data_IF_526535875545
#
_entry.id   IF_526535875545
#
_cell.length_a   1.000
_cell.length_b   1.000
_cell.length_c   1.000
_cell.angle_alpha   90.00
_cell.angle_beta   90.00
_cell.angle_gamma   90.00
#
_symmetry.space_group_name_H-M   'P 1'
#
loop_
_entity.id
_entity.type
_entity.pdbx_description
1 polymer ?
#
# COMPACT_ATOMS: atom_id res chain seq x y z
N UNK A 1 -25.01 -55.57 -46.67
CA UNK A 1 -26.57 -55.98 -46.43
C UNK A 1 -26.99 -54.50 -45.66
N UNK A 2 -27.41 -53.33 -46.40
CA UNK A 2 -28.30 -52.76 -46.87
C UNK A 2 -29.61 -52.95 -45.66
N UNK A 3 -29.75 -51.79 -45.55
CA UNK A 3 -31.60 -50.89 -45.16
C UNK A 3 -31.38 -49.95 -44.95
N UNK A 4 -31.14 -48.29 -45.38
CA UNK A 4 -32.12 -47.95 -45.96
C UNK A 4 -33.64 -48.01 -44.79
N UNK A 5 -33.73 -46.65 -44.96
CA UNK A 5 -35.36 -45.81 -44.88
C UNK A 5 -35.60 -45.45 -43.58
N UNK A 6 -36.23 -43.88 -43.53
CA UNK A 6 -36.83 -43.60 -44.13
C UNK A 6 -37.22 -41.60 -43.55
N UNK A 7 -37.19 -40.40 -44.30
CA UNK A 7 -37.69 -39.38 -44.30
C UNK A 7 -39.24 -39.60 -43.65
N UNK A 8 -39.78 -38.08 -42.78
CA UNK A 8 -41.31 -37.63 -42.81
C UNK A 8 -40.34 -36.04 -42.35
N UNK A 9 -40.97 -35.51 -43.68
CA UNK A 9 -41.21 -33.97 -43.77
C UNK A 9 -42.29 -33.70 -43.05
N UNK A 10 -42.68 -32.84 -41.60
CA UNK A 10 -43.14 -32.48 -41.12
C UNK A 10 -43.48 -30.53 -41.66
N UNK A 11 -43.92 -30.13 -42.51
CA UNK A 11 -44.22 -28.63 -42.27
C UNK A 11 -45.30 -27.91 -41.66
N UNK A 12 -44.71 -27.08 -40.37
CA UNK A 12 -46.15 -26.61 -39.98
C UNK A 12 -45.75 -25.06 -40.25
N UNK A 13 -46.83 -24.61 -40.93
CA UNK A 13 -46.91 -22.94 -41.33
C UNK A 13 -47.08 -22.31 -39.68
N UNK A 14 -45.83 -21.35 -39.62
CA UNK A 14 -46.17 -20.41 -38.45
C UNK A 14 -46.78 -19.21 -38.87
N UNK A 15 -48.09 -18.73 -38.21
CA UNK A 15 -48.88 -17.63 -38.26
C UNK A 15 -48.07 -16.54 -37.40
N UNK A 16 -47.05 -15.07 -38.10
CA UNK A 16 -46.93 -14.50 -37.70
C UNK A 16 -47.83 -13.31 -37.14
N UNK A 17 -47.56 -12.93 -36.02
CA UNK A 17 -48.41 -11.67 -35.02
C UNK A 17 -47.35 -10.69 -34.94
N UNK A 18 -47.59 -9.56 -35.01
CA UNK A 18 -46.83 -8.24 -34.52
C UNK A 18 -47.06 -8.06 -33.39
N UNK A 19 -45.86 -8.80 -32.35
CA UNK A 19 -46.09 -8.01 -31.25
C UNK A 19 -45.42 -6.66 -31.40
N UNK A 20 -45.67 -5.96 -31.01
CA UNK A 20 -44.86 -4.37 -30.96
C UNK A 20 -44.63 -4.36 -29.21
N UNK A 21 -43.33 -5.47 -29.25
CA UNK A 21 -42.52 -5.07 -27.67
C UNK A 21 -41.55 -3.88 -27.34
N UNK A 22 -41.81 -2.84 -27.25
CA UNK A 22 -41.17 -1.69 -27.02
C UNK A 22 -39.83 -2.42 -26.52
N UNK A 23 -38.71 -2.42 -26.35
CA UNK A 23 -37.58 -2.96 -25.69
C UNK A 23 -37.10 -1.32 -24.93
N UNK A 24 -37.39 -1.24 -23.93
CA UNK A 24 -37.12 -0.59 -22.42
C UNK A 24 -35.67 -0.61 -22.69
N UNK A 25 -34.59 -0.48 -23.56
CA UNK A 25 -33.29 -0.45 -23.09
C UNK A 25 -32.91 0.36 -21.54
N UNK A 26 -32.64 -0.48 -20.62
CA UNK A 26 -32.35 0.01 -19.53
C UNK A 26 -31.46 0.87 -19.64
N UNK A 27 -31.98 1.81 -19.77
CA UNK A 27 -30.42 2.90 -19.34
C UNK A 27 -29.39 2.49 -18.40
N UNK A 28 -28.49 2.05 -18.78
CA UNK A 28 -27.04 2.20 -17.45
C UNK A 28 -27.00 3.28 -16.87
N UNK A 29 -27.21 3.47 -15.69
CA UNK A 29 -27.14 4.15 -14.87
C UNK A 29 -25.54 5.15 -14.94
N UNK A 30 -25.48 6.57 -15.04
CA UNK A 30 -24.04 6.85 -15.15
C UNK A 30 -23.42 6.59 -14.27
N UNK A 31 -22.25 6.34 -14.52
CA UNK A 31 -21.35 6.04 -13.63
C UNK A 31 -21.02 5.71 -12.33
N UNK A 32 -21.38 4.54 -11.97
CA UNK A 32 -20.87 4.02 -10.30
C UNK A 32 -19.15 3.87 -10.49
N UNK A 33 -18.81 4.90 -9.79
CA UNK A 33 -16.90 4.63 -9.98
C UNK A 33 -16.63 3.00 -9.15
N UNK A 34 -15.83 2.70 -9.78
CA UNK A 34 -15.17 1.66 -9.41
C UNK A 34 -14.68 1.85 -7.93
N UNK A 35 -14.75 1.22 -6.08
CA UNK A 35 -14.48 1.99 -5.24
C UNK A 35 -12.83 0.65 -4.87
N UNK A 36 -11.98 1.47 -4.45
CA UNK A 36 -10.63 0.24 -3.67
C UNK A 36 -9.89 0.82 -2.50
N UNK A 37 -11.03 0.47 -1.41
CA UNK A 37 -10.35 0.03 0.15
C UNK A 37 -9.01 -0.11 0.43
N UNK A 38 -8.26 0.92 0.70
CA UNK A 38 -6.96 0.64 1.12
C UNK A 38 -6.49 1.16 2.58
N UNK A 39 -6.15 -0.39 3.29
CA UNK A 39 -5.90 0.08 4.91
C UNK A 39 -3.89 0.49 4.54
N UNK A 40 -3.68 0.97 5.14
CA UNK A 40 -2.28 1.19 5.64
C UNK A 40 -1.98 1.17 6.94
N UNK A 41 -1.14 0.33 7.45
CA UNK A 41 -0.56 0.27 8.33
C UNK A 41 0.82 0.04 8.47
N UNK A 42 1.36 1.71 9.55
CA UNK A 42 2.96 1.80 9.75
C UNK A 42 3.54 2.67 10.87
N UNK A 43 3.90 3.51 10.68
CA UNK A 43 4.81 4.41 11.30
C UNK A 43 5.06 5.92 10.53
N UNK A 44 6.00 6.71 11.01
CA UNK A 44 6.10 7.49 10.26
C UNK A 44 6.41 7.91 8.91
N UNK A 45 6.99 6.30 8.08
CA UNK A 45 7.72 6.38 6.57
C UNK A 45 5.92 6.56 5.76
N UNK A 46 5.27 5.60 6.37
CA UNK A 46 3.47 5.71 5.72
C UNK A 46 3.47 7.15 6.12
N UNK A 47 3.32 8.08 7.07
CA UNK A 47 2.76 9.13 7.28
C UNK A 47 3.40 10.43 6.95
N UNK A 48 4.94 10.30 6.39
CA UNK A 48 5.27 11.42 6.10
C UNK A 48 4.47 11.59 4.76
N UNK A 49 5.00 12.82 4.58
CA UNK A 49 4.65 13.19 3.19
C UNK A 49 3.03 13.01 2.34
N UNK A 50 2.21 12.82 3.46
CA UNK A 50 0.95 12.00 3.38
C UNK A 50 0.90 10.90 2.13
N UNK A 51 1.81 10.09 2.39
CA UNK A 51 1.65 9.22 1.62
C UNK A 51 1.11 8.21 1.15
N UNK A 52 -0.02 8.06 1.87
CA UNK A 52 -1.15 7.39 1.25
C UNK A 52 -2.46 8.35 0.39
N UNK A 53 -2.12 9.32 0.34
CA UNK A 53 -2.87 10.36 -0.25
C UNK A 53 -2.07 10.61 -1.22
N UNK A 54 -1.03 10.64 -1.43
CA UNK A 54 -0.24 10.63 -2.79
C UNK A 54 -0.54 9.02 -3.65
N UNK A 55 -0.36 8.41 -3.13
CA UNK A 55 -0.92 6.95 -3.74
C UNK A 55 -2.16 6.98 -3.96
N UNK A 56 -2.94 7.44 -3.40
CA UNK A 56 -4.44 7.93 -4.25
C UNK A 56 -4.61 9.01 -5.25
N UNK A 57 -4.02 9.74 -5.46
CA UNK A 57 -3.76 10.34 -6.58
C UNK A 57 -3.10 10.04 -7.75
N UNK A 58 -2.33 9.33 -7.16
CA UNK A 58 -1.43 8.06 -8.52
C UNK A 58 -2.65 7.34 -8.93
N UNK A 59 -3.18 6.36 -8.34
CA UNK A 59 -4.21 5.67 -8.75
C UNK A 59 -5.51 5.72 -9.37
N UNK A 60 -5.92 7.04 -9.08
CA UNK A 60 -6.99 8.16 -9.58
C UNK A 60 -6.80 8.45 -10.75
N UNK A 61 -5.42 9.03 -10.76
CA UNK A 61 -4.79 9.36 -12.04
C UNK A 61 -4.53 8.61 -13.27
N UNK A 62 -4.19 7.09 -12.56
CA UNK A 62 -4.06 6.07 -13.98
C UNK A 62 -5.09 5.65 -13.53
N UNK A 63 -6.22 5.42 -12.86
CA UNK A 63 -7.60 4.59 -13.49
C UNK A 63 -8.84 5.62 -13.19
N UNK A 64 -9.37 6.27 -13.65
CA UNK A 64 -10.16 7.72 -14.21
C UNK A 64 -11.39 6.98 -13.47
N UNK A 65 -11.58 5.89 -13.65
CA UNK A 65 -12.98 4.89 -12.89
C UNK A 65 -12.92 4.76 -11.87
N UNK A 66 -11.85 4.96 -11.17
CA UNK A 66 -11.27 4.54 -9.78
C UNK A 66 -11.76 5.66 -8.70
N UNK A 67 -11.87 5.31 -7.05
CA UNK A 67 -12.29 6.01 -6.50
C UNK A 67 -11.51 5.08 -5.17
N UNK A 68 -10.35 5.64 -4.76
CA UNK A 68 -9.54 5.40 -4.03
C UNK A 68 -9.79 5.95 -2.29
N UNK A 69 -10.20 5.08 -1.21
CA UNK A 69 -10.15 5.33 -0.29
C UNK A 69 -8.98 4.66 0.96
N UNK A 70 -8.11 5.62 1.13
CA UNK A 70 -7.41 4.90 1.77
C UNK A 70 -7.56 5.47 3.61
N UNK A 71 -7.26 4.39 4.34
CA UNK A 71 -7.32 4.75 5.69
C UNK A 71 -6.02 4.22 6.28
N UNK A 72 -5.46 5.15 7.49
CA UNK A 72 -4.06 5.05 7.85
C UNK A 72 -4.14 4.32 9.42
N UNK A 73 -3.47 3.25 10.27
CA UNK A 73 -3.00 2.96 11.49
C UNK A 73 -1.92 3.64 11.73
N UNK A 74 -0.98 4.99 12.30
CA UNK A 74 -0.14 4.87 12.51
C UNK A 74 0.80 4.94 13.69
N UNK A 75 1.78 4.29 13.80
CA UNK A 75 2.30 4.55 15.47
C UNK A 75 3.59 4.61 14.70
N UNK A 76 4.29 5.93 15.19
CA UNK A 76 5.80 6.56 14.97
C UNK A 76 6.58 5.53 15.21
N UNK A 77 7.63 5.17 14.77
CA UNK A 77 8.84 4.26 14.74
C UNK A 77 7.98 3.12 15.57
N UNK A 78 7.38 2.62 15.30
CA UNK A 78 6.93 1.11 15.77
C UNK A 78 6.92 -0.31 14.74
N UNK A 79 7.17 -1.27 14.98
CA UNK A 79 7.19 -2.40 14.43
C UNK A 79 5.79 -3.16 13.96
N UNK A 80 5.61 -4.06 13.37
CA UNK A 80 4.90 -4.59 13.36
C UNK A 80 4.43 -5.55 14.59
N UNK A 81 4.66 -6.01 15.58
CA UNK A 81 4.65 -6.60 16.63
C UNK A 81 3.89 -5.42 17.37
N UNK A 82 4.23 -4.28 17.33
CA UNK A 82 4.06 -3.30 18.66
C UNK A 82 2.42 -2.64 18.15
N UNK A 83 2.74 -3.08 16.68
CA UNK A 83 0.79 -2.92 15.82
C UNK A 83 -0.06 -3.52 16.09
N UNK A 84 0.55 -4.94 16.33
CA UNK A 84 -0.01 -6.24 16.85
C UNK A 84 -0.51 -5.75 18.37
N UNK A 85 0.44 -5.49 18.83
CA UNK A 85 -0.25 -5.42 20.68
C UNK A 85 -0.62 -3.91 20.93
N UNK A 86 -0.85 -2.98 20.09
CA UNK A 86 -1.48 -1.78 20.01
C UNK A 86 -3.10 -2.05 19.31
N UNK A 87 -3.77 -3.43 18.83
CA UNK A 87 -4.33 -3.28 18.53
C UNK A 87 -5.06 -3.56 17.07
N UNK A 88 -3.99 -2.94 16.53
CA UNK A 88 -4.30 -3.02 14.94
C UNK A 88 -4.83 -3.82 14.12
N UNK A 89 -4.99 -5.16 14.62
CA UNK A 89 -5.42 -6.47 13.65
C UNK A 89 -6.90 -6.39 14.03
N UNK A 90 -7.31 -5.60 14.72
CA UNK A 90 -8.79 -5.09 14.95
C UNK A 90 -9.05 -4.47 13.24
N UNK A 91 -8.16 -3.45 12.92
CA UNK A 91 -8.33 -2.43 12.26
C UNK A 91 -8.41 -3.22 10.84
N UNK A 92 -7.59 -4.39 10.84
CA UNK A 92 -6.92 -5.66 9.39
C UNK A 92 -9.01 -6.12 9.20
N UNK A 93 -9.12 -6.48 10.18
CA UNK A 93 -10.84 -7.71 10.37
C UNK A 93 -11.55 -6.79 10.29
N UNK A 94 -12.18 -5.12 10.10
CA UNK A 94 -12.48 -4.52 10.30
C UNK A 94 -13.95 -4.79 10.03
N UNK A 95 -14.45 -5.56 9.07
CA UNK A 95 -15.42 -5.91 8.18
C UNK A 95 -16.65 -7.07 9.14
N UNK A 96 -15.33 -7.96 9.86
CA UNK A 96 -15.66 -8.83 10.58
C UNK A 96 -15.41 -9.16 12.06
N UNK A 97 -14.86 -7.92 12.52
CA UNK A 97 -14.59 -7.58 13.82
C UNK A 97 -16.05 -7.95 14.54
N UNK A 98 -15.68 -8.47 15.95
CA UNK A 98 -17.27 -8.63 16.79
C UNK A 98 -16.94 -7.46 17.99
N UNK A 99 -18.23 -6.99 18.41
CA UNK A 99 -18.10 -6.01 19.46
C UNK A 99 -17.19 -6.58 20.60
N UNK A 100 -17.48 -7.68 21.02
CA UNK A 100 -16.70 -8.52 22.30
C UNK A 100 -14.91 -9.14 22.26
N UNK A 101 -14.57 -8.88 20.58
CA UNK A 101 -13.04 -8.80 20.48
C UNK A 101 -12.68 -7.36 20.42
N UNK A 102 -13.57 -6.41 20.28
CA UNK A 102 -13.02 -4.95 20.48
C UNK A 102 -12.73 -4.13 21.91
N UNK A 103 -14.08 -5.23 22.47
CA UNK A 103 -13.99 -4.60 24.33
C UNK A 103 -13.15 -5.61 24.85
N UNK A 104 -12.50 -6.77 24.40
CA UNK A 104 -11.61 -7.53 24.59
C UNK A 104 -9.95 -6.61 24.74
N UNK A 105 -9.86 -5.93 23.47
CA UNK A 105 -8.80 -5.10 22.89
C UNK A 105 -8.87 -3.78 23.67
N UNK A 106 -9.54 -3.36 24.15
CA UNK A 106 -9.85 -2.01 24.70
C UNK A 106 -9.79 -2.33 26.56
N UNK A 107 -10.35 -3.80 27.15
CA UNK A 107 -9.91 -4.14 28.39
C UNK A 107 -8.24 -3.75 28.55
N UNK A 108 -7.52 -4.51 27.13
CA UNK A 108 -5.95 -5.41 27.01
C UNK A 108 -5.32 -3.97 26.99
N UNK A 109 -5.87 -2.98 26.51
CA UNK A 109 -5.14 -1.25 26.09
C UNK A 109 -5.72 -0.81 27.39
N UNK A 110 -6.68 -1.00 28.45
CA UNK A 110 -6.48 -0.38 29.23
C UNK A 110 -5.25 -0.68 30.57
N UNK A 111 -5.38 -1.76 30.59
CA UNK A 111 -4.06 -2.43 31.23
C UNK A 111 -2.43 -1.77 30.86
N UNK A 112 -2.20 -2.05 29.59
CA UNK A 112 -1.59 -1.11 28.77
C UNK A 112 -0.74 0.25 29.04
N UNK A 113 -2.23 0.67 29.18
CA UNK A 113 -1.92 2.61 29.60
C UNK A 113 -1.36 2.58 30.98
N UNK A 114 -1.41 1.62 31.93
CA UNK A 114 -0.37 1.93 33.23
C UNK A 114 0.95 1.44 33.13
N UNK A 115 1.78 1.28 31.87
CA UNK A 115 2.74 1.01 31.51
C UNK A 115 3.03 2.70 31.38
N UNK A 116 3.94 3.17 31.65
CA UNK A 116 4.66 4.63 31.31
C UNK A 116 5.37 4.20 29.75
N UNK A 117 6.27 3.45 29.99
CA UNK A 117 7.25 3.05 28.58
C UNK A 117 5.92 2.68 27.38
N UNK A 118 4.97 2.40 27.58
CA UNK A 118 3.83 1.91 26.22
C UNK A 118 3.47 3.79 26.16
N UNK A 119 4.03 4.34 25.31
CA UNK A 119 3.57 5.82 25.23
C UNK A 119 2.33 5.95 23.75
N UNK A 120 1.87 4.72 23.35
CA UNK A 120 1.15 4.60 22.42
C UNK A 120 -0.43 4.14 22.95
N UNK A 121 -0.18 3.57 24.09
CA UNK A 121 -1.48 2.82 24.34
C UNK A 121 -2.21 3.33 24.75
N UNK A 122 -2.38 4.89 25.38
CA UNK A 122 -3.10 5.63 25.70
C UNK A 122 -3.93 6.13 24.21
N UNK A 123 -3.45 6.35 23.04
CA UNK A 123 -3.62 6.81 21.62
C UNK A 123 -4.37 5.55 21.31
N UNK A 124 -4.25 4.17 21.29
CA UNK A 124 -4.33 3.17 20.98
C UNK A 124 -5.74 2.74 21.11
N UNK A 125 -5.85 3.27 22.82
CA UNK A 125 -6.86 3.11 24.01
C UNK A 125 -8.47 3.69 23.24
N UNK A 126 -7.73 5.25 23.02
CA UNK A 126 -8.51 6.40 22.65
C UNK A 126 -8.88 6.05 21.23
N UNK A 127 -8.55 5.44 20.38
CA UNK A 127 -8.54 5.48 18.83
C UNK A 127 -9.82 3.83 19.15
N UNK A 128 -9.36 3.26 19.93
CA UNK A 128 -10.36 1.77 19.97
C UNK A 128 -11.69 1.90 20.97
N UNK A 129 -11.75 2.51 21.50
CA UNK A 129 -13.06 3.24 22.77
C UNK A 129 -13.90 4.03 20.99
N UNK A 130 -13.18 5.01 20.09
CA UNK A 130 -14.03 5.90 19.29
C UNK A 130 -14.56 4.72 18.01
N UNK A 131 -13.62 3.34 17.98
CA UNK A 131 -14.30 2.62 17.19
C UNK A 131 -15.26 1.75 17.52
N UNK A 132 -15.14 1.50 18.63
CA UNK A 132 -16.58 0.86 19.43
C UNK A 132 -17.53 1.76 19.60
N UNK A 133 -18.09 2.72 19.59
CA UNK A 133 -18.69 4.00 19.49
C UNK A 133 -19.74 4.08 18.01
N UNK A 134 -18.25 4.04 17.03
CA UNK A 134 -19.25 4.14 15.71
C UNK A 134 -19.31 2.68 14.58
N UNK A 135 -19.29 1.68 15.99
CA UNK A 135 -18.55 0.46 15.61
C UNK A 135 -19.51 -0.13 14.53
N UNK A 136 -20.64 0.30 14.16
CA UNK A 136 -21.16 -0.51 12.69
C UNK A 136 -20.98 0.52 11.84
N UNK A 137 -21.22 1.69 11.44
CA UNK A 137 -20.98 2.80 11.16
C UNK A 137 -19.67 2.85 10.06
N UNK A 138 -18.27 1.71 11.07
CA UNK A 138 -16.95 1.87 10.87
C UNK A 138 -16.89 0.30 9.95
N UNK A 139 -17.43 -0.84 9.92
CA UNK A 139 -17.26 -2.08 9.59
C UNK A 139 -17.26 -1.18 8.16
N UNK A 140 -15.66 -1.64 7.67
CA UNK A 140 -15.11 -1.46 6.21
C UNK A 140 -14.55 -3.05 5.66
N UNK A 141 -14.81 -3.30 4.58
CA UNK A 141 -14.39 -4.52 3.88
C UNK A 141 -13.24 -4.10 3.01
N UNK A 142 -11.79 -4.32 3.06
CA UNK A 142 -10.67 -3.94 2.38
C UNK A 142 -10.66 -4.24 1.33
N UNK A 143 -9.45 -4.16 0.64
CA UNK A 143 -9.68 -4.71 -0.71
C UNK A 143 -8.18 -4.86 -1.09
N UNK A 144 -7.50 -4.07 -0.12
CA UNK A 144 -6.02 -4.53 0.57
C UNK A 144 -5.59 -3.71 1.44
N UNK A 145 -4.37 -4.56 2.07
CA UNK A 145 -3.82 -3.93 3.03
C UNK A 145 -2.61 -3.78 3.26
N UNK A 146 -2.05 -2.38 2.97
CA UNK A 146 -0.10 -2.39 3.08
C UNK A 146 -0.09 -2.42 4.44
N UNK A 147 1.25 -3.11 4.37
CA UNK A 147 1.91 -3.61 5.53
C UNK A 147 3.47 -2.93 5.90
N UNK A 148 3.32 -1.94 6.62
CA UNK A 148 4.99 -1.11 7.13
C UNK A 148 5.46 -1.53 7.91
N UNK A 149 6.61 -1.99 8.41
CA UNK A 149 7.53 -2.21 9.57
C UNK A 149 8.43 -1.12 10.02
N UNK A 150 9.07 -1.02 11.15
CA UNK A 150 10.29 -0.42 11.58
C UNK A 150 11.37 -1.22 11.75
N UNK A 151 12.20 -1.15 10.28
CA UNK A 151 13.44 -1.63 10.39
C UNK A 151 13.80 -3.57 10.44
N UNK A 152 12.62 -4.16 11.46
CA UNK A 152 12.87 -5.29 11.76
C UNK A 152 12.96 -6.17 10.53
N UNK A 153 11.97 -5.48 9.22
CA UNK A 153 12.52 -6.47 7.72
C UNK A 153 13.67 -6.56 7.48
N UNK A 154 15.01 -6.15 8.11
CA UNK A 154 16.41 -6.19 7.43
C UNK A 154 16.95 -7.18 8.19
N UNK A 155 16.13 -7.76 9.35
CA UNK A 155 16.63 -9.17 10.41
C UNK A 155 17.03 -10.33 9.28
N UNK A 156 15.85 -10.48 8.10
CA UNK A 156 16.07 -11.77 7.69
C UNK A 156 14.63 -12.56 8.26
N UNK A 157 14.63 -13.38 8.03
CA UNK A 157 13.52 -14.90 8.28
C UNK A 157 13.27 -15.08 10.28
N UNK A 158 14.41 -15.05 10.97
CA UNK A 158 14.09 -14.96 11.67
C UNK A 158 13.18 -13.60 13.10
N UNK A 159 13.56 -12.70 12.04
CA UNK A 159 12.72 -11.28 12.36
C UNK A 159 11.51 -10.79 12.88
N UNK A 160 11.09 -10.06 13.91
CA UNK A 160 9.76 -10.10 14.67
C UNK A 160 8.66 -9.61 13.16
N UNK A 161 9.60 -9.17 12.26
CA UNK A 161 8.79 -9.18 10.89
C UNK A 161 8.16 -10.40 10.20
N UNK A 162 9.30 -11.27 9.81
CA UNK A 162 8.82 -12.66 9.18
C UNK A 162 7.78 -13.51 10.36
N UNK A 163 7.66 -12.94 11.57
CA UNK A 163 6.43 -13.03 12.60
C UNK A 163 5.19 -13.08 12.63
N UNK A 164 5.53 -11.49 12.41
CA UNK A 164 4.04 -10.82 12.73
C UNK A 164 3.13 -10.55 10.85
N UNK A 165 3.88 -10.66 10.01
CA UNK A 165 3.86 -9.70 8.55
C UNK A 165 2.70 -11.49 8.33
N UNK A 166 2.58 -12.52 7.98
CA UNK A 166 1.88 -13.89 8.22
C UNK A 166 0.58 -13.61 8.96
N UNK A 167 1.03 -13.01 9.99
CA UNK A 167 -0.29 -12.96 10.77
C UNK A 167 -1.69 -11.97 10.63
N UNK A 168 -0.89 -10.60 10.08
CA UNK A 168 -1.54 -9.91 9.58
C UNK A 168 -2.23 -10.26 8.07
N UNK A 169 -1.43 -10.54 7.27
CA UNK A 169 -1.75 -11.31 5.97
C UNK A 169 -2.65 -12.52 6.24
N UNK A 170 -2.96 -13.59 7.49
CA UNK A 170 -3.99 -14.30 7.56
C UNK A 170 -5.66 -13.43 7.39
N UNK A 171 -5.79 -12.54 8.39
CA UNK A 171 -6.68 -11.58 8.54
C UNK A 171 -7.27 -10.97 7.56
N UNK A 172 -5.95 -10.48 6.37
CA UNK A 172 -6.18 -9.67 5.35
C UNK A 172 -7.49 -10.43 4.57
N UNK A 173 -6.31 -11.83 4.27
CA UNK A 173 -6.80 -12.72 3.20
C UNK A 173 -8.32 -13.62 3.73
N UNK A 174 -8.89 -13.42 4.75
CA UNK A 174 -10.00 -14.54 5.25
C UNK A 174 -10.87 -13.29 5.39
N UNK A 175 -10.75 -11.98 4.72
CA UNK A 175 -11.99 -10.68 3.93
C UNK A 175 -11.87 -10.82 2.86
N UNK A 176 -11.09 -11.58 2.05
CA UNK A 176 -10.44 -11.53 0.55
C UNK A 176 -9.63 -10.13 0.25
N UNK A 177 -9.20 -9.36 1.27
CA UNK A 177 -8.19 -8.35 1.07
C UNK A 177 -6.35 -8.89 0.34
N UNK A 178 -6.22 -8.52 -0.66
CA UNK A 178 -4.96 -8.81 -0.96
C UNK A 178 -4.08 -7.87 -0.14
N UNK A 179 -2.80 -8.51 0.40
CA UNK A 179 -1.21 -7.87 0.70
C UNK A 179 -0.44 -7.27 0.30
N UNK A 180 0.38 -5.80 0.22
CA UNK A 180 0.86 -5.52 -0.28
C UNK A 180 2.49 -5.17 1.12
N UNK A 181 3.57 -5.72 0.89
CA UNK A 181 4.74 -5.34 2.04
C UNK A 181 5.24 -4.15 1.40
N UNK A 182 4.96 -3.08 2.12
CA UNK A 182 5.77 -1.76 1.93
C UNK A 182 7.45 -2.20 2.86
N UNK A 183 7.95 -2.49 2.01
CA UNK A 183 9.19 -3.27 2.56
C UNK A 183 10.40 -1.13 3.19
N UNK A 184 10.97 -1.32 3.87
CA UNK A 184 11.67 -0.01 4.27
C UNK A 184 13.38 -0.34 4.34
N UNK A 185 13.86 0.76 3.96
CA UNK A 185 15.40 0.45 3.98
C UNK A 185 16.18 1.36 4.01
N UNK A 186 16.20 1.58 5.25
CA UNK A 186 17.26 3.31 5.64
C UNK A 186 18.51 2.99 5.97
N UNK A 187 18.93 1.95 4.96
CA UNK A 187 20.67 1.61 5.03
C UNK A 187 21.25 1.82 3.53
N UNK A 188 20.28 1.95 2.74
CA UNK A 188 20.22 2.23 1.07
C UNK A 188 19.79 3.62 0.70
N UNK A 189 19.35 4.80 1.62
CA UNK A 189 19.31 6.00 1.68
C UNK A 189 20.44 6.88 1.57
N UNK A 190 20.46 7.56 0.91
CA UNK A 190 21.57 9.02 1.04
C UNK A 190 21.23 9.94 1.14
N UNK A 191 21.75 10.97 2.18
CA UNK A 191 21.68 12.59 2.38
C UNK A 191 22.32 13.66 1.35
N UNK A 192 23.32 13.11 0.67
CA UNK A 192 24.17 13.34 -0.38
C UNK A 192 24.50 12.91 -1.46
N UNK A 193 24.13 13.38 -2.41
CA UNK A 193 24.93 12.87 -3.91
C UNK A 193 26.07 11.96 -3.63
N UNK A 194 25.61 10.36 -4.11
CA UNK A 194 27.02 9.67 -4.38
C UNK A 194 27.96 9.73 -5.71
N UNK A 195 29.22 9.89 -5.36
CA UNK A 195 30.40 9.57 -6.23
C UNK A 195 31.01 8.59 -6.47
N UNK A 196 30.39 7.56 -6.16
CA UNK A 196 30.48 5.59 -6.32
C UNK A 196 28.83 5.26 -6.14
N UNK A 197 28.55 4.00 -6.85
CA UNK A 197 27.47 3.01 -6.92
C UNK A 197 27.38 2.46 -5.29
N UNK A 198 26.40 2.13 -5.03
CA UNK A 198 25.95 1.81 -3.51
C UNK A 198 26.14 0.09 -3.71
N UNK A 199 26.62 -0.31 -2.53
CA UNK A 199 26.96 -1.62 -2.30
C UNK A 199 25.64 -2.52 -2.55
N UNK A 200 25.11 -3.53 -3.36
CA UNK A 200 24.49 -3.83 -3.80
C UNK A 200 23.85 -5.43 -3.13
N UNK A 201 25.07 -5.73 -2.45
CA UNK A 201 25.09 -7.54 -1.83
C UNK A 201 23.91 -7.65 -0.92
N UNK A 202 23.74 -6.62 -0.06
CA UNK A 202 22.99 -6.87 1.55
C UNK A 202 21.41 -6.14 1.04
N UNK A 203 20.77 -5.56 -0.14
CA UNK A 203 20.45 -5.55 -0.84
C UNK A 203 19.60 -6.62 -1.31
N UNK A 204 20.05 -6.80 -2.73
CA UNK A 204 19.72 -8.03 -3.16
C UNK A 204 19.40 -9.49 -2.32
N UNK A 205 20.09 -9.78 -1.45
CA UNK A 205 20.25 -10.32 -0.17
C UNK A 205 18.77 -10.14 0.54
N UNK A 206 18.69 -9.28 1.23
CA UNK A 206 16.82 -8.77 1.30
C UNK A 206 16.08 -8.82 0.68
N UNK A 207 15.68 -8.12 -0.38
CA UNK A 207 14.87 -8.60 -1.52
C UNK A 207 14.71 -9.95 -2.12
N UNK A 208 15.63 -11.06 -1.91
CA UNK A 208 15.64 -12.20 -1.81
C UNK A 208 14.48 -13.02 -0.68
N UNK A 209 14.88 -12.16 0.50
CA UNK A 209 13.63 -12.77 1.64
C UNK A 209 12.53 -12.46 1.60
N UNK A 210 12.40 -10.74 1.31
CA UNK A 210 11.32 -10.34 1.44
C UNK A 210 10.07 -11.32 0.19
N UNK A 211 10.71 -11.44 -1.16
CA UNK A 211 10.63 -11.88 -2.02
C UNK A 211 9.90 -13.65 -1.90
N UNK A 212 10.52 -13.97 -0.95
CA UNK A 212 10.64 -15.57 -0.41
C UNK A 212 9.32 -15.24 0.91
N UNK A 213 9.40 -14.44 1.32
CA UNK A 213 8.26 -14.36 2.80
C UNK A 213 6.98 -14.03 1.57
N UNK A 214 6.89 -13.16 0.39
CA UNK A 214 5.76 -12.53 -0.03
C UNK A 214 5.08 -13.87 -1.03
N UNK A 215 6.04 -14.85 -1.35
CA UNK A 215 5.54 -16.01 -2.04
C UNK A 215 5.01 -16.85 -1.00
N UNK A 216 5.61 -17.17 0.03
CA UNK A 216 4.86 -18.13 1.07
C UNK A 216 3.27 -17.63 1.59
N UNK A 217 3.33 -16.15 1.91
CA UNK A 217 1.93 -15.89 2.46
C UNK A 217 0.87 -14.97 1.20
N UNK A 218 1.94 -15.41 -0.34
CA UNK A 218 0.40 -14.75 -1.36
C UNK A 218 0.48 -13.51 -1.45
N UNK A 219 1.40 -12.97 -1.25
CA UNK A 219 1.19 -11.25 -1.35
C UNK A 219 1.83 -10.56 -2.14
N UNK A 220 2.43 -9.44 -2.65
CA UNK A 220 3.45 -8.37 -3.39
C UNK A 220 4.10 -7.55 -2.35
N UNK A 221 5.31 -7.23 -2.87
CA UNK A 221 5.84 -5.92 -2.24
C UNK A 221 5.69 -4.30 -3.37
N UNK A 222 6.36 -3.14 -2.05
CA UNK A 222 6.72 -2.07 -3.35
C UNK A 222 8.13 -2.45 -2.10
N UNK A 223 8.96 -2.79 -3.76
CA UNK A 223 10.66 -3.10 -3.01
C UNK A 223 11.20 -2.05 -2.85
N UNK A 224 11.13 -1.53 -1.63
CA UNK A 224 12.01 -0.36 -1.70
C UNK A 224 13.31 -0.05 -1.65
N UNK A 225 14.03 -1.37 -1.25
CA UNK A 225 15.28 -1.21 -1.48
C UNK A 225 15.59 -1.73 -2.65
N UNK A 226 14.82 -1.94 -3.61
CA UNK A 226 15.72 -2.41 -5.15
C UNK A 226 15.31 -0.96 -5.71
N UNK A 227 14.54 -0.04 -4.97
CA UNK A 227 14.15 1.04 -6.20
C UNK A 227 14.79 1.95 -5.27
N UNK A 228 15.65 1.91 -4.40
CA UNK A 228 16.37 2.65 -3.88
C UNK A 228 18.08 2.32 -4.18
N UNK A 229 18.64 1.49 -4.70
CA UNK A 229 19.35 0.85 -5.55
C UNK A 229 19.50 1.29 -6.84
N UNK A 230 18.76 0.91 -7.42
CA UNK A 230 18.28 1.09 -8.39
C UNK A 230 18.44 2.98 -9.14
N UNK A 231 17.87 3.92 -7.99
CA UNK A 231 17.92 5.02 -8.11
C UNK A 231 19.25 5.28 -7.70
N UNK A 232 19.94 4.92 -6.70
CA UNK A 232 21.37 5.41 -6.31
C UNK A 232 22.18 4.80 -7.31
N UNK A 233 21.84 4.21 -8.52
CA UNK A 233 22.66 3.57 -9.67
C UNK A 233 22.52 4.26 -10.69
N UNK A 234 21.80 4.43 -11.00
CA UNK A 234 20.71 5.27 -12.36
C UNK A 234 21.17 6.97 -11.90
N UNK A 235 20.30 7.34 -10.84
CA UNK A 235 20.72 9.16 -10.80
C UNK A 235 21.37 9.15 -9.13
N UNK A 236 22.47 8.72 -9.43
CA UNK A 236 23.39 8.94 -8.23
C UNK A 236 23.93 10.64 -7.89
N UNK A 237 22.90 12.11 -8.61
CA UNK A 237 22.92 12.82 -8.28
C UNK A 237 21.73 13.15 -7.31
N UNK A 238 20.46 12.32 -7.58
CA UNK A 238 19.25 12.67 -6.20
C UNK A 238 19.73 11.86 -4.81
N UNK A 239 19.28 12.41 -4.27
CA UNK A 239 19.30 12.50 -2.58
C UNK A 239 18.17 11.37 -2.08
N UNK A 240 17.99 10.86 -1.35
CA UNK A 240 16.80 10.00 -1.04
C UNK A 240 16.16 10.33 0.39
N UNK A 241 16.85 10.73 1.69
CA UNK A 241 16.82 11.10 3.10
C UNK A 241 16.84 12.49 3.04
N UNK A 242 16.37 13.41 4.19
CA UNK A 242 17.02 14.78 4.94
C UNK A 242 18.34 14.20 5.49
N UNK A 243 18.78 15.46 5.35
CA UNK A 243 20.63 15.82 6.10
C UNK A 243 20.44 15.42 7.56
N UNK A 244 19.39 16.37 7.82
CA UNK A 244 19.09 16.77 9.43
C UNK A 244 18.10 15.87 10.00
N UNK A 245 17.53 14.74 9.08
CA UNK A 245 16.26 14.05 9.65
C UNK A 245 16.63 12.29 8.89
N UNK A 246 16.64 11.50 9.21
CA UNK A 246 16.42 10.26 9.43
C UNK A 246 15.63 9.56 8.38
N UNK A 247 14.12 10.55 8.08
CA UNK A 247 12.91 10.29 6.94
C UNK A 247 13.54 10.55 5.70
N UNK A 248 12.34 9.56 5.10
CA UNK A 248 12.61 9.67 3.23
C UNK A 248 12.30 11.04 3.00
N UNK A 249 13.31 12.14 2.15
CA UNK A 249 13.00 13.17 1.66
C UNK A 249 11.57 13.05 0.57
N UNK A 250 11.07 14.47 -0.40
CA UNK A 250 10.26 14.04 -1.03
C UNK A 250 10.64 13.74 -2.52
N UNK A 251 12.11 12.98 -2.49
CA UNK A 251 12.26 12.18 -3.38
C UNK A 251 12.00 10.76 -3.45
N UNK A 252 12.01 10.02 -2.31
CA UNK A 252 12.00 8.85 -1.97
C UNK A 252 10.91 8.74 -1.32
N UNK A 253 9.64 9.72 -1.31
CA UNK A 253 8.59 9.81 -1.02
C UNK A 253 7.51 9.16 -2.55
N UNK A 254 8.18 10.40 -3.41
CA UNK A 254 7.61 9.99 -4.59
C UNK A 254 7.75 8.46 -5.16
N UNK A 255 8.93 7.99 -5.36
CA UNK A 255 9.28 6.71 -5.67
C UNK A 255 8.50 5.95 -5.04
N UNK A 256 8.58 6.08 -3.77
CA UNK A 256 7.54 5.27 -3.07
C UNK A 256 5.98 4.96 -3.00
N UNK A 257 5.96 6.18 -3.70
CA UNK A 257 4.40 6.34 -3.83
C UNK A 257 3.96 5.73 -5.72
N UNK A 258 4.97 5.88 -6.82
CA UNK A 258 5.28 5.15 -7.51
C UNK A 258 5.37 3.59 -7.43
N UNK A 259 6.30 3.32 -6.89
CA UNK A 259 6.49 1.72 -6.30
C UNK A 259 5.13 1.11 -5.51
N UNK A 260 4.80 1.63 -4.64
CA UNK A 260 3.05 1.53 -3.91
C UNK A 260 1.98 1.35 -5.16
N UNK A 261 1.91 2.53 -6.18
CA UNK A 261 1.08 1.98 -7.73
C UNK A 261 1.66 0.99 -8.21
N UNK A 262 2.30 0.43 -8.71
CA UNK A 262 2.78 -0.37 -9.34
C UNK A 262 2.63 -1.81 -8.37
N UNK A 263 2.67 -2.32 -7.13
CA UNK A 263 2.41 -2.91 -6.48
C UNK A 263 0.33 -3.39 -6.28
N UNK A 264 -0.30 -2.37 -6.70
CA UNK A 264 -1.14 -2.14 -6.69
C UNK A 264 -2.47 -2.18 -8.04
N UNK A 265 -1.79 -1.96 -8.70
CA UNK A 265 -2.06 -2.34 -10.22
C UNK A 265 -1.43 -3.90 -10.50
N UNK A 266 0.02 -3.93 -10.73
CA UNK A 266 0.72 -4.35 -11.29
C UNK A 266 0.94 -3.90 -13.10
N UNK A 267 1.04 -2.70 -13.04
CA UNK A 267 1.25 -1.37 -14.19
C UNK A 267 2.17 -0.22 -13.62
N UNK A 268 3.02 -0.08 -14.81
CA UNK A 268 3.80 0.68 -15.02
C UNK A 268 3.35 2.24 -14.05
N UNK A 269 4.15 2.88 -13.07
CA UNK A 269 3.40 4.62 -13.23
C UNK A 269 4.21 5.48 -13.98
N UNK A 270 4.58 5.15 -15.37
CA UNK A 270 5.29 5.93 -16.29
C UNK A 270 3.65 6.68 -16.92
N UNK A 271 4.61 7.86 -17.51
CA UNK A 271 2.78 9.10 -17.80
C UNK A 271 2.30 9.23 -16.74
N UNK A 272 2.00 8.74 -15.26
CA UNK A 272 1.31 9.52 -14.46
C UNK A 272 1.76 11.30 -14.10
N UNK A 273 0.25 11.96 -13.88
CA UNK A 273 0.77 13.36 -14.38
C UNK A 273 0.84 14.01 -12.82
N UNK A 274 1.29 13.02 -12.00
CA UNK A 274 1.55 13.15 -10.39
C UNK A 274 2.93 14.07 -10.50
N UNK A 275 3.28 15.03 -10.17
CA UNK A 275 4.45 15.61 -10.34
C UNK A 275 5.14 16.49 -8.79
N UNK A 276 4.31 16.76 -7.74
CA UNK A 276 4.82 16.98 -6.44
C UNK A 276 4.67 16.21 -5.29
N UNK A 277 5.46 16.22 -4.51
CA UNK A 277 5.11 16.07 -3.11
C UNK A 277 5.69 17.20 -2.42
N UNK A 278 4.33 17.26 -0.92
CA UNK A 278 4.67 18.04 -0.11
C UNK A 278 4.76 17.06 1.22
N UNK A 279 6.00 17.67 2.13
CA UNK A 279 6.07 17.08 3.63
C UNK A 279 5.01 17.60 4.62
N UNK A 280 4.84 16.91 5.81
CA UNK A 280 3.82 17.42 6.61
C UNK A 280 4.81 17.78 8.03
N UNK A 281 6.15 17.60 7.81
CA UNK A 281 6.99 18.19 9.11
C UNK A 281 7.87 19.28 8.48
N UNK A 282 7.17 20.60 8.92
CA UNK A 282 8.25 21.70 8.71
C UNK A 282 8.95 21.75 9.82
N UNK A 283 9.75 22.72 8.96
CA UNK A 283 11.11 22.98 9.98
C UNK A 283 10.84 23.18 11.46
N UNK A 284 10.38 24.85 11.12
CA UNK A 284 9.52 25.14 12.76
C UNK A 284 8.27 26.01 12.63
N UNK A 285 7.67 26.52 13.88
CA UNK A 285 6.51 27.15 13.87
C UNK A 285 7.00 28.50 13.13
N UNK A 286 7.83 28.86 12.75
CA UNK A 286 8.15 30.13 12.19
C UNK A 286 8.00 30.22 10.43
N UNK A 287 8.67 28.46 10.16
CA UNK A 287 9.41 28.13 9.16
C UNK A 287 8.41 27.12 8.39
N UNK A 288 7.18 27.27 8.37
CA UNK A 288 6.15 26.27 8.24
C UNK A 288 5.72 26.11 6.59
N UNK A 289 6.60 26.57 5.68
CA UNK A 289 7.13 26.57 4.42
C UNK A 289 8.63 26.19 4.14
N UNK A 290 8.96 25.36 4.97
CA UNK A 290 10.37 24.83 4.72
C UNK A 290 10.29 23.27 4.99
N UNK A 291 10.98 22.66 4.77
CA UNK A 291 11.45 21.30 5.45
C UNK A 291 12.55 21.16 6.18
N UNK A 292 13.07 19.82 6.75
CA UNK A 292 13.83 19.80 7.60
C UNK A 292 15.31 20.20 7.38
N UNK A 293 15.42 20.47 6.17
CA UNK A 293 16.85 20.68 5.55
C UNK A 293 16.54 22.22 4.98
N UNK A 294 15.62 22.62 5.43
CA UNK A 294 15.53 24.45 5.05
C UNK A 294 15.14 24.73 3.58
N UNK A 295 15.13 23.44 2.78
CA UNK A 295 14.53 23.58 1.21
C UNK A 295 12.81 23.94 1.59
N UNK A 296 11.91 24.40 0.64
CA UNK A 296 11.03 24.54 0.27
C UNK A 296 10.15 22.83 0.55
N UNK A 297 9.13 23.02 1.55
CA UNK A 297 8.42 21.97 2.21
C UNK A 297 7.60 20.71 1.30
N UNK A 298 7.38 21.44 -0.34
CA UNK A 298 6.86 21.17 -1.63
C UNK A 298 8.05 21.06 -2.31
N UNK A 299 8.29 19.75 -2.83
CA UNK A 299 8.86 19.70 -4.48
C UNK A 299 8.12 19.11 -5.54
N UNK A 300 8.68 20.20 -5.97
CA UNK A 300 8.03 19.94 -7.80
C UNK A 300 9.17 19.29 -8.67
N UNK A 301 8.76 18.02 -8.94
CA UNK A 301 9.73 17.09 -9.99
C UNK A 301 10.00 18.27 -10.99
N UNK A 302 10.77 18.04 -11.91
CA UNK A 302 11.56 18.64 -13.37
C UNK A 302 10.54 17.11 -13.81
N UNK A 303 10.47 17.18 -15.24
CA UNK A 303 10.47 16.47 -16.17
C UNK A 303 10.97 15.04 -16.46
N UNK A 304 12.21 15.57 -16.41
CA UNK A 304 13.35 14.45 -16.12
C UNK A 304 13.19 13.53 -15.00
N UNK A 305 13.40 13.98 -13.86
CA UNK A 305 13.34 13.46 -12.41
C UNK A 305 11.83 12.72 -12.55
N UNK A 306 11.05 13.19 -12.89
CA UNK A 306 9.55 12.52 -12.54
C UNK A 306 9.70 11.27 -13.41
N UNK A 307 9.79 11.15 -15.05
CA UNK A 307 10.13 10.10 -15.58
C UNK A 307 11.22 9.08 -15.22
N UNK A 308 12.37 9.52 -14.74
CA UNK A 308 13.37 8.77 -14.11
C UNK A 308 13.19 7.76 -13.26
N UNK A 309 12.53 8.80 -12.48
CA UNK A 309 11.77 8.12 -11.01
C UNK A 309 10.87 6.95 -10.97
N UNK A 310 9.58 7.33 -12.24
CA UNK A 310 8.49 6.52 -12.10
C UNK A 310 8.59 5.24 -13.15
N UNK A 311 10.35 5.22 -13.82
CA UNK A 311 10.51 4.18 -14.39
C UNK A 311 11.66 3.43 -13.79
N UNK A 312 12.26 3.59 -12.85
CA UNK A 312 12.84 2.95 -11.13
C UNK A 312 12.13 2.00 -10.58
N UNK A 313 11.41 2.76 -10.00
CA UNK A 313 9.91 2.19 -9.41
C UNK A 313 9.31 1.06 -10.58
N UNK A 314 8.94 0.99 -11.77
CA UNK A 314 8.84 0.26 -12.18
C UNK A 314 9.53 -1.16 -12.70
N UNK A 315 11.19 -0.78 -12.88
CA UNK A 315 12.08 -1.64 -13.24
C UNK A 315 11.86 -2.68 -11.69
N UNK A 316 12.51 -2.14 -10.65
CA UNK A 316 12.72 -2.53 -9.34
C UNK A 316 11.17 -3.32 -8.81
N UNK A 317 9.94 -3.28 -9.25
CA UNK A 317 8.92 -4.06 -9.12
C UNK A 317 9.12 -5.20 -9.74
N UNK A 318 9.28 -5.07 -10.88
CA UNK A 318 9.35 -6.21 -12.26
C UNK A 318 10.87 -6.88 -11.19
N UNK A 319 12.20 -6.50 -11.26
CA UNK A 319 12.75 -7.50 -10.43
C UNK A 319 12.44 -8.37 -8.79
N UNK A 320 11.87 -7.41 -8.55
CA UNK A 320 11.33 -7.95 -7.12
C UNK A 320 10.31 -8.83 -7.49
N UNK A 321 9.35 -8.78 -8.44
CA UNK A 321 8.49 -10.10 -9.45
C UNK A 321 9.41 -11.60 -9.70
N UNK A 322 9.97 -11.19 -10.46
CA UNK A 322 11.23 -12.14 -11.05
C UNK A 322 11.49 -12.68 -9.32
N UNK A 323 12.29 -12.11 -8.64
CA UNK A 323 12.73 -12.73 -7.23
C UNK A 323 11.86 -13.65 -6.72
N UNK A 324 10.44 -13.30 -6.88
CA UNK A 324 9.50 -13.74 -5.73
C UNK A 324 8.79 -15.13 -6.46
N UNK A 325 9.27 -15.20 -8.12
CA UNK A 325 8.06 -16.25 -8.66
C UNK A 325 9.24 -16.75 -9.14
N UNK A 326 10.43 -17.42 -8.87
CA UNK A 326 11.83 -18.09 -8.45
C UNK A 326 11.54 -18.88 -7.96
#
# INVERSE_FOLDING_TARGET
MLNRTLMITAVVCLILSPNSGGSTASAMSADEKETLNVLFIGNSYTARHNLARVVKQMAEAGNPELTMNPATVIYGGRRLVDHWNLGSQNYVKLHALTRAEQEQTISSLEKAVQDPMNRYAKSALARHQKLLKDFESQRTKWDVVVLQSYRDDLDGKNSLYAQYVPRFAALAKAQGARVILYETTPTTQNATPLNNPPESAAVLKKAGEIAALSKQIDATAAPMSLAALFCQTERPDLTLRFVNDAHLNQTMAYLTACSLYAALFDRSPEGLPVDSITDIRFLNEKERGKDRDGNPISKTFSRKDRVDLQKIAWQSYQEFKKLRDE
#
